data_IF_549764228705
#
_entry.id   IF_549764228705
#
_cell.length_a   1.000
_cell.length_b   1.000
_cell.length_c   1.000
_cell.angle_alpha   90.00
_cell.angle_beta   90.00
_cell.angle_gamma   90.00
#
_symmetry.space_group_name_H-M   'P 1'
#
loop_
_entity.id
_entity.type
_entity.pdbx_description
1 polymer ?
#
# COMPACT_ATOMS: atom_id res chain seq x y z
N UNK A 1 7.85 -9.69 6.02
CA UNK A 1 8.59 -8.42 6.25
C UNK A 1 7.00 -7.50 6.36
N UNK A 2 7.15 -6.04 6.71
CA UNK A 2 6.07 -5.28 6.86
C UNK A 2 6.46 -4.45 6.82
N UNK A 3 6.02 -3.37 5.76
CA UNK A 3 5.97 -1.72 5.45
C UNK A 3 5.10 -1.30 5.77
N UNK A 4 4.63 -0.99 7.51
CA UNK A 4 3.49 0.05 7.25
C UNK A 4 4.26 1.40 6.95
N UNK A 5 3.84 1.97 5.80
CA UNK A 5 4.37 3.27 5.46
C UNK A 5 3.79 4.72 5.76
N UNK A 6 4.85 5.59 6.21
CA UNK A 6 3.99 6.74 6.93
C UNK A 6 3.38 7.24 4.99
N UNK A 7 2.19 7.84 4.96
CA UNK A 7 1.39 8.12 4.21
C UNK A 7 0.67 9.53 4.40
N UNK A 8 -0.42 9.97 4.07
CA UNK A 8 -1.01 11.38 3.49
C UNK A 8 -2.35 11.13 4.48
N UNK A 9 -2.58 10.01 4.72
CA UNK A 9 -3.25 8.98 5.58
C UNK A 9 -5.01 9.93 5.21
N UNK A 10 -5.35 10.13 3.91
CA UNK A 10 -6.32 10.32 3.17
C UNK A 10 -7.51 9.47 3.54
N UNK A 11 -7.49 8.04 4.20
CA UNK A 11 -8.23 7.16 4.58
C UNK A 11 -8.46 7.52 5.81
N UNK A 12 -8.30 7.88 6.65
CA UNK A 12 -8.39 8.45 8.25
C UNK A 12 -9.27 9.62 8.52
N UNK A 13 -9.45 10.36 7.34
CA UNK A 13 -10.08 11.96 7.48
C UNK A 13 -11.65 11.91 7.96
N UNK A 14 -11.99 11.17 8.45
CA UNK A 14 -13.71 11.02 9.04
C UNK A 14 -13.06 10.89 10.63
N UNK A 15 -12.01 10.30 11.31
CA UNK A 15 -11.42 10.34 12.67
C UNK A 15 -10.58 11.31 12.76
N UNK A 16 -10.02 12.59 11.82
CA UNK A 16 -9.22 13.77 11.72
C UNK A 16 -9.61 14.48 10.45
N UNK A 17 -10.58 15.16 10.71
CA UNK A 17 -11.10 15.93 9.95
C UNK A 17 -10.04 17.17 9.62
N UNK A 18 -9.33 17.26 10.38
CA UNK A 18 -8.08 18.30 9.94
C UNK A 18 -7.20 18.45 8.85
N UNK A 19 -7.52 16.86 8.85
CA UNK A 19 -5.98 16.37 7.55
C UNK A 19 -6.62 16.67 6.24
N UNK A 20 -7.86 17.00 6.05
CA UNK A 20 -8.29 17.74 4.79
C UNK A 20 -7.45 18.97 4.46
N UNK A 21 -7.26 19.83 5.59
CA UNK A 21 -6.24 21.05 5.23
C UNK A 21 -4.94 20.59 5.12
N UNK A 22 -4.46 19.99 5.75
CA UNK A 22 -2.91 19.67 5.89
C UNK A 22 -2.42 18.73 4.43
N UNK A 23 -3.73 18.50 3.85
CA UNK A 23 -2.94 17.34 2.45
C UNK A 23 -2.90 18.22 1.46
N UNK A 24 -2.09 17.67 0.47
CA UNK A 24 -1.80 18.80 -1.17
C UNK A 24 -0.87 17.63 -1.88
N UNK A 25 -1.18 17.80 -3.34
CA UNK A 25 0.02 17.06 -4.07
C UNK A 25 0.89 17.15 -4.00
N UNK A 26 1.86 17.97 -3.16
CA UNK A 26 3.11 17.99 -2.61
C UNK A 26 3.46 16.87 -1.81
N UNK A 27 2.63 17.18 -0.78
CA UNK A 27 2.97 16.10 0.51
C UNK A 27 2.48 14.66 0.04
N UNK A 28 1.77 14.52 -0.94
CA UNK A 28 1.31 13.19 -1.29
C UNK A 28 2.20 12.68 -1.93
N UNK A 29 2.91 13.74 -3.28
CA UNK A 29 3.85 13.25 -3.86
C UNK A 29 5.65 12.71 -2.90
N UNK A 30 5.70 14.05 -1.65
CA UNK A 30 6.64 13.82 -0.62
C UNK A 30 6.36 12.21 -0.23
N UNK A 31 5.30 11.99 0.49
CA UNK A 31 5.09 10.73 1.32
C UNK A 31 5.44 9.16 0.18
N UNK A 32 4.84 9.56 -0.92
CA UNK A 32 4.98 8.77 -2.21
C UNK A 32 6.85 8.18 -2.39
N UNK A 33 7.23 9.46 -2.33
CA UNK A 33 9.14 9.28 -2.35
C UNK A 33 9.62 8.20 -1.40
N UNK A 34 8.92 8.94 -0.55
CA UNK A 34 9.45 7.76 0.83
C UNK A 34 9.03 7.05 0.90
N UNK A 35 7.99 6.69 0.89
CA UNK A 35 7.37 4.90 0.63
C UNK A 35 8.10 4.08 -0.51
N UNK A 36 8.31 4.64 -1.75
CA UNK A 36 9.33 3.94 -2.87
C UNK A 36 10.77 3.51 -2.04
N UNK A 37 11.25 4.34 -1.09
CA UNK A 37 12.55 4.17 -0.63
C UNK A 37 12.73 3.31 0.23
N UNK A 38 11.69 3.31 1.54
CA UNK A 38 11.03 2.65 2.50
C UNK A 38 11.04 0.72 1.73
N UNK A 39 9.90 0.81 0.76
CA UNK A 39 9.90 -0.33 0.39
C UNK A 39 10.91 -1.28 -0.44
N UNK A 40 11.52 -0.60 -1.37
CA UNK A 40 13.23 -0.69 -1.82
C UNK A 40 14.21 -1.29 -0.85
N UNK A 41 14.14 -0.51 0.31
CA UNK A 41 14.85 -1.28 1.32
C UNK A 41 14.72 -2.39 2.32
N UNK A 42 12.88 -2.74 2.42
CA UNK A 42 12.53 -3.49 2.67
C UNK A 42 12.75 -4.71 2.07
N UNK A 43 12.31 -5.00 0.95
CA UNK A 43 12.65 -5.70 0.08
C UNK A 43 14.49 -6.78 -0.14
N UNK A 44 15.03 -6.04 0.27
CA UNK A 44 16.57 -6.15 0.31
C UNK A 44 16.81 -7.45 1.33
N UNK A 45 15.80 -7.10 2.76
CA UNK A 45 15.80 -7.75 3.64
C UNK A 45 14.92 -9.03 3.96
N UNK A 46 14.20 -8.83 2.17
CA UNK A 46 13.09 -10.49 2.41
C UNK A 46 14.14 -11.50 1.89
N UNK A 47 14.09 -12.61 2.51
CA UNK A 47 14.85 -13.71 2.46
C UNK A 47 14.04 -14.70 1.12
N UNK A 48 14.61 -15.63 -0.03
CA UNK A 48 14.06 -16.00 -0.92
C UNK A 48 12.67 -16.78 -0.07
N UNK A 49 11.95 -16.82 -1.40
CA UNK A 49 10.44 -17.50 -0.05
C UNK A 49 10.04 -16.76 0.73
N UNK A 50 10.73 -15.66 0.91
CA UNK A 50 9.94 -14.52 2.18
C UNK A 50 8.63 -13.73 1.55
N UNK A 51 8.14 -13.19 1.84
CA UNK A 51 6.88 -12.33 1.86
C UNK A 51 7.23 -10.93 2.56
N UNK A 52 7.07 -10.00 1.78
CA UNK A 52 6.50 -8.43 2.32
C UNK A 52 5.22 -7.94 1.47
N UNK A 53 4.93 -7.50 3.26
CA UNK A 53 3.41 -6.79 2.92
C UNK A 53 3.60 -5.17 2.71
N UNK A 54 3.59 -4.39 1.73
CA UNK A 54 3.40 -2.71 1.76
C UNK A 54 1.78 -2.62 2.57
N UNK A 55 1.78 -1.60 3.34
CA UNK A 55 0.60 -1.06 3.69
C UNK A 55 0.57 0.47 3.94
N UNK A 56 -0.28 1.04 3.66
CA UNK A 56 -1.16 2.38 3.62
C UNK A 56 -2.02 2.42 4.50
N UNK A 57 -2.33 3.49 5.05
CA UNK A 57 -3.75 4.04 5.54
C UNK A 57 -4.50 5.61 4.30
N UNK A 58 -3.82 5.72 3.57
CA UNK A 58 -3.93 6.53 2.63
C UNK A 58 -5.36 5.86 1.16
N UNK A 59 -5.77 6.85 0.40
CA UNK A 59 -6.68 6.41 -0.16
C UNK A 59 -6.03 6.97 -2.02
N UNK A 60 -5.08 7.36 -1.88
CA UNK A 60 -4.33 7.96 -3.16
C UNK A 60 -3.28 6.88 -3.58
N UNK A 61 -3.90 6.72 -5.42
CA UNK A 61 -3.26 5.83 -6.01
C UNK A 61 -1.22 5.86 -5.97
N UNK A 62 -0.98 7.26 -6.00
CA UNK A 62 0.20 7.58 -5.74
C UNK A 62 1.22 7.36 -4.55
N UNK A 63 0.25 6.83 -3.76
CA UNK A 63 0.79 5.92 -2.16
C UNK A 63 0.35 4.26 -2.37
N UNK A 64 -0.25 4.11 -3.36
CA UNK A 64 -0.90 2.59 -3.20
C UNK A 64 -0.38 2.35 -4.56
N UNK A 65 -1.45 2.07 -5.32
CA UNK A 65 -1.48 0.92 -6.59
C UNK A 65 0.36 1.42 -7.68
N UNK A 66 0.21 2.36 -7.72
CA UNK A 66 1.50 2.94 -8.39
C UNK A 66 2.60 2.42 -7.82
N UNK A 67 3.17 3.05 -6.34
CA UNK A 67 4.17 2.22 -6.25
C UNK A 67 4.26 0.72 -6.04
N UNK A 68 3.42 -0.11 -6.22
CA UNK A 68 3.29 -1.72 -5.88
C UNK A 68 3.62 -2.18 -7.33
N UNK A 69 2.62 -1.12 -8.62
CA UNK A 69 3.15 -1.37 -9.81
C UNK A 69 4.50 -1.02 -10.34
N UNK A 70 5.45 0.30 -9.93
CA UNK A 70 6.92 0.57 -9.95
C UNK A 70 7.70 -0.73 -9.72
N UNK A 71 7.26 -0.74 -7.92
CA UNK A 71 8.22 -1.65 -7.28
C UNK A 71 8.35 -2.98 -8.05
N UNK A 72 7.33 -3.73 -8.48
CA UNK A 72 7.52 -4.87 -9.04
C UNK A 72 7.98 -4.88 -10.97
N UNK A 73 8.00 -3.88 -11.40
CA UNK A 73 8.98 -3.39 -13.03
C UNK A 73 9.83 -3.38 -12.25
N UNK A 74 10.87 -2.55 -11.06
CA UNK A 74 12.08 -2.84 -10.82
C UNK A 74 12.59 -4.23 -9.70
N UNK A 75 11.78 -4.50 -9.15
CA UNK A 75 11.82 -5.84 -8.54
C UNK A 75 11.69 -7.21 -9.23
N UNK A 76 12.01 -7.72 -10.28
CA UNK A 76 11.79 -8.97 -10.86
C UNK A 76 11.52 -10.37 -10.45
N UNK A 77 12.54 -10.10 -9.24
CA UNK A 77 12.60 -11.44 -8.10
C UNK A 77 10.81 -11.14 -7.03
N UNK A 78 10.34 -10.46 -7.07
CA UNK A 78 9.08 -10.27 -6.60
C UNK A 78 7.54 -10.12 -7.50
N UNK A 79 6.78 -10.95 -6.78
CA UNK A 79 5.35 -11.02 -7.64
C UNK A 79 4.48 -10.52 -6.48
N UNK A 80 3.12 -9.94 -6.72
CA UNK A 80 1.75 -10.08 -6.36
C UNK A 80 1.60 -11.34 -5.78
N UNK A 81 1.30 -11.96 -4.46
CA UNK A 81 0.82 -13.10 -4.04
C UNK A 81 -0.96 -12.23 -3.33
N UNK A 82 -1.82 -13.04 -4.04
CA UNK A 82 -3.07 -12.53 -3.95
C UNK A 82 -3.46 -12.56 -2.66
N UNK A 83 -4.17 -12.05 -1.61
CA UNK A 83 -4.73 -12.63 -0.49
C UNK A 83 -6.22 -13.31 -0.40
N UNK A 84 -5.67 -13.65 -1.34
CA UNK A 84 -7.46 -14.85 -1.84
C UNK A 84 -7.56 -15.60 -0.06
N UNK A 85 -8.98 -15.69 -0.18
CA UNK A 85 -9.40 -16.44 1.42
C UNK A 85 -8.53 -15.91 2.06
N UNK A 86 -7.74 -15.17 2.59
CA UNK A 86 -7.66 -14.43 3.94
C UNK A 86 -8.42 -13.31 4.53
N UNK A 87 -8.99 -12.54 3.09
CA UNK A 87 -9.56 -11.06 3.50
C UNK A 87 -11.22 -11.55 2.00
N UNK A 88 -12.25 -10.99 2.26
CA UNK A 88 -13.38 -11.04 1.83
C UNK A 88 -13.03 -10.55 0.43
N UNK A 89 -14.01 -10.96 -0.90
CA UNK A 89 -13.47 -10.75 -2.11
C UNK A 89 -14.05 -8.73 -2.24
N UNK A 90 -15.20 -8.48 -1.61
CA UNK A 90 -15.08 -6.77 -1.80
C UNK A 90 -14.34 -5.92 -1.31
N UNK A 91 -13.03 -6.71 -0.40
CA UNK A 91 -12.13 -5.70 -0.06
C UNK A 91 -10.89 -5.61 -0.78
N UNK A 92 -10.96 -7.14 -2.20
CA UNK A 92 -9.94 -7.15 -3.26
C UNK A 92 -9.89 -6.48 -4.40
N UNK A 93 -9.10 -5.43 -4.50
CA UNK A 93 -8.54 -5.14 -5.94
C UNK A 93 -8.71 -6.07 -7.00
N UNK A 94 -8.85 -5.71 -8.05
CA UNK A 94 -8.63 -6.24 -9.45
C UNK A 94 -7.31 -6.86 -9.53
N UNK A 95 -6.36 -6.53 -8.85
CA UNK A 95 -4.99 -6.97 -8.91
C UNK A 95 -4.91 -8.08 -7.68
N UNK A 96 -5.62 -7.71 -6.92
CA UNK A 96 -5.65 -9.22 -5.68
C UNK A 96 -5.14 -8.28 -4.20
N UNK A 97 -4.74 -7.48 -4.52
CA UNK A 97 -4.57 -6.15 -3.00
C UNK A 97 -5.72 -5.71 -2.20
N UNK A 98 -5.56 -5.98 -0.86
CA UNK A 98 -6.31 -5.36 0.09
C UNK A 98 -6.92 -3.79 -0.30
N UNK A 99 -8.01 -3.85 -0.21
CA UNK A 99 -8.60 -2.11 0.01
C UNK A 99 -9.70 -2.00 0.61
N UNK A 100 -9.94 -0.94 1.55
CA UNK A 100 -11.24 -0.94 1.86
C UNK A 100 -11.27 0.86 1.51
N UNK A 101 -12.15 0.96 1.42
CA UNK A 101 -12.78 2.45 0.51
C UNK A 101 -13.98 2.66 2.19
N UNK A 102 -14.21 3.73 2.49
CA UNK A 102 -14.62 4.87 3.38
C UNK A 102 -16.46 4.93 3.09
N UNK A 103 -16.79 5.49 1.82
CA UNK A 103 -17.77 5.15 1.24
C UNK A 103 -18.49 3.71 0.19
N UNK A 104 -17.86 2.65 0.86
CA UNK A 104 -18.30 1.20 0.23
C UNK A 104 -18.46 0.32 1.62
N UNK A 105 -17.56 0.73 2.40
CA UNK A 105 -17.31 -0.76 3.78
C UNK A 105 -17.12 0.20 4.85
N UNK A 106 -17.92 1.69 4.98
CA UNK A 106 -18.23 1.66 6.17
C UNK A 106 -17.05 1.99 7.19
N UNK A 107 -15.60 2.00 7.03
CA UNK A 107 -14.81 2.38 7.63
C UNK A 107 -13.85 2.55 7.13
N UNK A 108 -12.52 2.90 7.81
CA UNK A 108 -11.65 3.70 7.32
C UNK A 108 -10.78 3.43 5.95
N UNK A 109 -10.10 3.94 5.38
CA UNK A 109 -9.40 3.90 3.78
C UNK A 109 -8.17 3.00 4.81
N UNK A 110 -7.42 2.04 3.37
CA UNK A 110 -6.50 1.35 3.98
C UNK A 110 -6.07 0.36 2.56
N UNK A 111 -4.95 0.60 2.75
CA UNK A 111 -4.22 -0.41 1.43
C UNK A 111 -3.27 -1.48 1.68
N UNK A 112 -3.41 -2.82 1.45
CA UNK A 112 -1.83 -3.71 1.38
C UNK A 112 -1.51 -4.30 0.03
N UNK A 113 -0.77 -4.70 0.00
CA UNK A 113 -0.15 -5.46 -1.34
C UNK A 113 1.09 -6.54 -0.45
N UNK A 114 0.63 -7.47 -0.79
CA UNK A 114 1.36 -8.70 -0.35
C UNK A 114 2.25 -9.66 -1.71
N UNK A 115 3.57 -8.87 -1.39
CA UNK A 115 4.17 -9.47 -2.40
C UNK A 115 5.58 -10.50 -2.20
N UNK A 116 5.43 -11.99 -2.97
CA UNK A 116 6.44 -12.59 -2.49
C UNK A 116 7.41 -12.53 -3.29
N UNK A 117 8.73 -12.97 -2.56
CA UNK A 117 10.22 -13.15 -3.13
C UNK A 117 9.98 -14.52 -3.81
N UNK A 118 9.95 -14.56 -5.31
CA UNK A 118 10.21 -15.74 -5.92
C UNK A 118 11.72 -16.83 -6.22
N UNK A 119 12.79 -15.46 -6.11
CA UNK A 119 14.04 -15.94 -6.42
C UNK A 119 14.96 -15.65 -5.41
#
# INVERSE_FOLDING_TARGET
MLVDAPCSATGTMARHPDARWRVTQRTIARAAARQRALLAAAAALVRPGGLLVYATCSLEPEENSDIVTEFLARHPQFARVPAAGAVPADLLTLAGDFQSLPQRHGMDGAYAARLGRVR
#
